data_IF_777605469896
#
_entry.id   IF_777605469896
#
_cell.length_a   1.000
_cell.length_b   1.000
_cell.length_c   1.000
_cell.angle_alpha   90.00
_cell.angle_beta   90.00
_cell.angle_gamma   90.00
#
_symmetry.space_group_name_H-M   'P 1'
#
loop_
_entity.id
_entity.type
_entity.pdbx_description
1 polymer ?
#
# COMPACT_ATOMS: atom_id res chain seq x y z
N UNK A 1 21.23 22.23 8.92
CA UNK A 1 21.23 22.86 7.15
C UNK A 1 19.46 22.39 6.92
N UNK A 2 18.90 23.40 6.25
CA UNK A 2 17.56 23.40 5.66
C UNK A 2 17.85 22.46 4.36
N UNK A 3 18.64 22.25 3.91
CA UNK A 3 18.83 21.39 2.88
C UNK A 3 19.20 19.65 3.64
N UNK A 4 18.91 19.98 4.35
CA UNK A 4 19.21 18.21 5.14
C UNK A 4 17.47 17.82 5.44
N UNK A 5 16.49 19.21 6.10
CA UNK A 5 14.85 18.95 6.28
C UNK A 5 14.26 18.76 4.91
N UNK A 6 14.94 18.95 3.95
CA UNK A 6 14.22 18.89 2.33
C UNK A 6 14.91 17.50 1.98
N UNK A 7 16.25 16.95 2.52
CA UNK A 7 15.98 15.68 2.24
C UNK A 7 15.00 14.74 2.61
N UNK A 8 14.42 14.78 4.30
CA UNK A 8 13.98 13.94 4.78
C UNK A 8 12.11 14.29 4.66
N UNK A 9 11.97 15.60 3.51
CA UNK A 9 10.65 15.15 3.90
C UNK A 9 10.17 14.43 2.72
N UNK A 10 9.14 13.43 3.20
CA UNK A 10 8.49 13.32 1.79
C UNK A 10 8.48 13.61 0.52
N UNK A 11 8.05 12.85 -0.44
CA UNK A 11 7.61 13.68 -1.80
C UNK A 11 6.81 13.74 -1.85
N UNK A 12 6.14 14.88 -3.03
CA UNK A 12 4.96 16.06 -2.52
C UNK A 12 3.92 14.98 -3.39
N UNK A 13 4.77 14.35 -4.47
CA UNK A 13 3.51 13.62 -4.88
C UNK A 13 3.06 11.89 -4.13
N UNK A 14 3.87 11.93 -3.06
CA UNK A 14 3.54 10.64 -2.23
C UNK A 14 2.63 11.16 -1.17
N UNK A 15 3.30 12.53 -1.13
CA UNK A 15 2.37 13.22 0.09
C UNK A 15 0.72 13.37 -0.23
N UNK A 16 0.38 13.91 -0.98
CA UNK A 16 -0.72 14.37 -1.96
C UNK A 16 -1.36 13.08 -3.08
N UNK A 17 -1.00 11.77 -2.84
CA UNK A 17 -1.41 10.62 -3.18
C UNK A 17 -2.22 9.88 -1.39
N UNK A 18 -1.36 10.06 -0.67
CA UNK A 18 -1.15 9.61 0.84
C UNK A 18 -2.30 10.22 1.66
N UNK A 19 -2.92 11.42 1.16
CA UNK A 19 -3.79 12.15 1.69
C UNK A 19 -5.12 12.04 1.15
N UNK A 20 -5.22 11.58 -0.15
CA UNK A 20 -6.56 11.23 -0.91
C UNK A 20 -6.89 9.63 -0.33
N UNK A 21 -5.52 8.78 -0.20
CA UNK A 21 -5.81 7.40 0.83
C UNK A 21 -6.50 7.85 1.82
N UNK A 22 -5.96 8.86 2.50
CA UNK A 22 -6.57 8.87 3.86
C UNK A 22 -7.99 9.48 3.72
N UNK A 23 -8.09 9.73 3.07
CA UNK A 23 -9.67 10.48 2.72
C UNK A 23 -10.37 8.99 2.33
N UNK A 24 -10.08 8.12 1.81
CA UNK A 24 -11.25 7.50 1.43
C UNK A 24 -11.03 5.90 2.62
N UNK A 25 -10.21 6.15 3.30
CA UNK A 25 -9.82 5.00 4.58
C UNK A 25 -10.88 5.54 5.63
N UNK A 26 -11.39 6.59 5.53
CA UNK A 26 -12.25 7.33 7.08
C UNK A 26 -13.13 7.84 6.15
N UNK A 27 -13.98 7.83 5.23
CA UNK A 27 -14.96 7.86 4.66
C UNK A 27 -15.74 6.84 5.02
N UNK A 28 -16.95 7.16 5.52
CA UNK A 28 -18.50 6.23 5.89
C UNK A 28 -19.20 6.70 4.55
N UNK A 29 -18.85 6.57 3.37
CA UNK A 29 -19.58 7.33 2.10
C UNK A 29 -19.52 5.89 1.59
N UNK A 30 -18.50 5.34 1.60
CA UNK A 30 -18.30 3.85 0.88
C UNK A 30 -18.69 2.47 1.99
N UNK A 31 -19.60 1.34 1.42
CA UNK A 31 -19.05 0.10 2.04
C UNK A 31 -17.78 -0.71 2.16
N UNK A 32 -17.03 -0.47 0.74
CA UNK A 32 -15.84 -1.20 0.73
C UNK A 32 -15.24 -0.22 -0.53
N UNK A 33 -13.68 0.10 -0.25
CA UNK A 33 -13.02 0.56 -1.51
C UNK A 33 -11.68 -0.56 -1.97
N UNK A 34 -11.69 -0.03 -2.99
CA UNK A 34 -10.74 -1.25 -3.46
C UNK A 34 -9.67 -0.28 -5.05
N UNK A 35 -8.26 -0.58 -3.70
CA UNK A 35 -7.18 0.54 -4.08
C UNK A 35 -6.48 -0.66 -5.32
N UNK A 36 -7.05 0.05 -6.52
CA UNK A 36 -5.57 -0.11 -7.45
C UNK A 36 -4.20 0.47 -7.63
N UNK A 37 -3.75 -0.29 -7.19
CA UNK A 37 -2.03 0.65 -7.04
C UNK A 37 -0.53 0.43 -7.62
N UNK A 38 0.23 1.12 -8.03
CA UNK A 38 1.31 1.07 -8.84
C UNK A 38 2.02 -0.13 -8.78
N UNK A 39 2.91 -0.71 -9.33
CA UNK A 39 3.73 -1.78 -9.05
C UNK A 39 4.60 -2.08 -7.71
N UNK A 40 4.49 -3.57 -7.11
CA UNK A 40 5.25 -3.48 -6.05
C UNK A 40 5.72 -2.52 -5.22
N UNK A 41 7.17 -1.92 -6.39
CA UNK A 41 8.59 -1.63 -4.98
C UNK A 41 8.03 0.22 -4.94
N UNK A 42 6.82 0.51 -5.79
CA UNK A 42 6.51 2.33 -5.36
C UNK A 42 5.06 1.90 -4.30
N UNK A 43 4.14 0.71 -4.62
CA UNK A 43 3.13 0.68 -3.20
C UNK A 43 3.60 0.23 -2.09
N UNK A 44 5.16 -0.12 -1.84
CA UNK A 44 5.51 -0.56 -0.18
C UNK A 44 5.81 0.71 0.23
N UNK A 45 6.30 1.55 -0.54
CA UNK A 45 6.78 3.20 -0.36
C UNK A 45 5.30 4.18 0.06
N UNK A 46 4.51 3.84 -0.70
CA UNK A 46 3.08 4.54 -0.12
C UNK A 46 2.31 3.82 1.07
N UNK A 47 3.20 2.33 1.13
CA UNK A 47 2.13 1.97 2.67
C UNK A 47 3.15 1.80 3.85
N UNK A 48 4.22 2.00 3.52
CA UNK A 48 5.40 2.54 4.58
C UNK A 48 5.56 3.64 4.92
N UNK A 49 4.53 4.77 4.29
CA UNK A 49 4.86 6.28 4.40
C UNK A 49 4.50 6.63 5.79
N UNK A 50 3.11 6.02 6.38
CA UNK A 50 2.50 6.39 7.32
C UNK A 50 4.02 6.31 8.69
N UNK A 51 4.45 5.54 8.67
CA UNK A 51 5.21 4.88 9.61
C UNK A 51 6.43 6.06 9.27
N UNK A 52 7.20 6.40 8.16
CA UNK A 52 7.78 7.90 7.37
C UNK A 52 7.87 8.98 8.54
N UNK A 53 6.20 9.17 8.05
CA UNK A 53 5.65 10.38 8.28
C UNK A 53 5.45 10.71 9.74
N UNK A 54 5.01 9.69 10.38
CA UNK A 54 5.15 9.75 12.11
C UNK A 54 6.31 10.23 12.80
N UNK A 55 7.34 9.00 12.12
CA UNK A 55 8.67 9.16 12.87
C UNK A 55 9.19 10.74 12.25
N UNK A 56 9.25 11.40 11.04
CA UNK A 56 9.60 12.71 10.56
C UNK A 56 8.43 13.57 11.40
N UNK A 57 7.07 14.06 11.57
CA UNK A 57 6.70 14.88 12.33
C UNK A 57 6.98 14.72 13.99
N UNK A 58 7.01 13.92 14.04
CA UNK A 58 7.51 13.71 15.45
C UNK A 58 8.72 14.25 15.93
N UNK A 59 9.91 14.12 14.98
CA UNK A 59 11.28 14.96 15.31
C UNK A 59 10.64 16.28 14.90
N UNK A 60 10.47 16.49 14.25
CA UNK A 60 9.60 18.32 14.02
C UNK A 60 9.22 18.84 14.95
N UNK A 61 8.31 18.01 15.66
CA UNK A 61 7.41 18.49 17.02
C UNK A 61 8.57 18.56 17.85
N UNK A 62 9.36 17.92 18.12
CA UNK A 62 10.64 17.82 19.31
C UNK A 62 11.56 19.22 19.08
N UNK A 63 11.60 19.47 17.63
CA UNK A 63 12.89 20.52 17.39
C UNK A 63 11.81 21.79 17.93
N UNK A 64 10.46 22.08 17.31
CA UNK A 64 9.79 23.29 17.45
C UNK A 64 9.87 23.47 19.02
N UNK A 65 9.63 22.50 19.83
CA UNK A 65 9.30 23.15 20.92
C UNK A 65 10.60 23.29 21.79
N UNK A 66 11.61 22.81 21.17
CA UNK A 66 13.07 23.27 21.49
C UNK A 66 13.07 24.90 21.47
N UNK A 67 12.74 24.88 20.28
CA UNK A 67 12.88 26.32 19.82
C UNK A 67 12.22 27.13 20.75
N UNK A 68 11.00 27.20 20.49
CA UNK A 68 9.64 28.02 21.38
C UNK A 68 10.26 28.14 22.92
N UNK A 69 10.61 26.74 23.64
CA UNK A 69 11.28 27.01 24.98
C UNK A 69 12.65 27.99 25.02
N UNK A 70 13.12 27.60 24.00
CA UNK A 70 14.44 29.04 23.73
C UNK A 70 13.95 30.15 23.41
N UNK A 71 13.01 30.52 22.56
CA UNK A 71 12.47 32.03 22.63
C UNK A 71 11.95 32.12 23.96
N UNK A 72 11.25 31.40 24.56
CA UNK A 72 10.33 32.18 25.74
C UNK A 72 11.44 31.96 26.72
N UNK A 73 12.57 31.81 26.98
CA UNK A 73 13.25 32.04 27.42
C UNK A 73 14.44 33.36 27.38
N UNK A 74 14.70 33.65 26.18
CA UNK A 74 15.18 34.63 25.42
C UNK A 74 14.15 36.04 25.38
N UNK A 75 12.57 35.75 25.26
CA UNK A 75 11.52 36.56 25.45
C UNK A 75 11.80 38.37 26.33
N UNK A 76 12.21 37.75 27.26
CA UNK A 76 12.99 38.79 28.36
C UNK A 76 13.94 39.63 28.48
N UNK A 77 14.59 39.47 27.07
CA UNK A 77 15.87 40.09 26.33
C UNK A 77 15.68 40.45 24.65
N UNK A 78 15.09 39.66 24.24
CA UNK A 78 14.26 40.40 23.05
C UNK A 78 12.79 40.07 23.44
N UNK A 79 12.19 41.18 23.02
CA UNK A 79 10.68 41.12 23.66
C UNK A 79 10.05 40.97 21.80
N UNK A 80 9.90 41.12 20.61
CA UNK A 80 10.21 41.12 19.50
C UNK A 80 10.76 39.72 18.43
N UNK A 81 10.82 38.41 19.56
CA UNK A 81 11.31 37.38 19.11
C UNK A 81 10.27 36.29 18.86
N UNK A 82 9.30 36.18 18.25
CA UNK A 82 8.48 35.01 18.34
C UNK A 82 6.98 35.62 18.62
N UNK A 83 5.71 34.70 17.83
CA UNK A 83 4.25 35.05 17.68
C UNK A 83 4.02 33.48 18.84
N UNK A 84 4.17 33.41 20.40
CA UNK A 84 3.76 32.59 20.64
C UNK A 84 2.18 31.83 20.07
N UNK A 85 1.09 32.58 19.41
CA UNK A 85 0.25 32.16 19.36
C UNK A 85 0.61 31.31 17.80
N UNK A 86 1.30 32.00 17.37
CA UNK A 86 1.72 31.13 15.75
C UNK A 86 2.14 30.26 16.23
N UNK A 87 3.14 30.13 16.96
CA UNK A 87 3.83 28.65 17.42
C UNK A 87 3.27 27.29 18.20
N UNK A 88 1.96 28.03 19.02
CA UNK A 88 1.54 26.82 19.16
C UNK A 88 0.16 26.61 18.47
N UNK A 89 -0.60 27.02 17.22
CA UNK A 89 -1.32 26.86 16.69
C UNK A 89 -0.65 25.60 15.33
N UNK A 90 0.62 26.06 15.23
CA UNK A 90 1.51 25.35 14.36
C UNK A 90 2.06 23.87 15.11
N UNK A 91 2.30 23.91 15.89
CA UNK A 91 2.36 22.38 17.31
C UNK A 91 1.00 21.73 17.04
N UNK A 92 -0.05 22.29 17.90
CA UNK A 92 -1.35 21.77 17.24
C UNK A 92 -1.40 20.86 15.96
N UNK A 93 -1.53 21.89 15.00
CA UNK A 93 -1.16 21.30 13.23
C UNK A 93 -0.84 20.00 13.03
N UNK A 94 0.51 19.94 13.45
CA UNK A 94 1.06 19.09 13.45
C UNK A 94 1.18 17.44 14.41
N UNK A 95 0.32 18.22 15.34
CA UNK A 95 0.11 16.95 16.56
C UNK A 95 -1.07 16.24 15.81
N UNK A 96 -2.11 17.24 14.79
CA UNK A 96 -3.55 16.93 14.13
C UNK A 96 -2.86 15.96 12.90
N UNK A 97 -2.30 16.50 12.33
CA UNK A 97 -1.61 15.50 11.23
C UNK A 97 -1.24 13.95 11.50
N UNK A 98 -0.36 14.30 12.87
CA UNK A 98 0.46 13.14 12.97
C UNK A 98 -0.68 11.79 13.54
N UNK A 99 -1.72 12.42 14.24
CA UNK A 99 -2.79 11.65 14.51
C UNK A 99 -3.95 11.22 13.53
N UNK A 100 -3.88 11.95 12.64
CA UNK A 100 -4.30 11.28 11.40
C UNK A 100 -3.47 9.91 10.53
N UNK A 101 -2.65 10.43 10.20
CA UNK A 101 -0.83 9.29 10.14
C UNK A 101 -1.49 7.93 10.56
N UNK A 102 -1.51 8.28 12.20
CA UNK A 102 -1.53 6.81 12.84
C UNK A 102 -3.09 6.49 12.58
N UNK A 103 -3.81 7.07 12.41
CA UNK A 103 -5.20 6.43 12.60
C UNK A 103 -5.36 5.46 11.30
N UNK A 104 -4.71 6.24 10.22
CA UNK A 104 -4.53 5.60 8.89
C UNK A 104 -3.79 4.22 8.55
N UNK A 105 -2.53 4.17 9.84
CA UNK A 105 -1.89 2.89 9.85
C UNK A 105 -2.85 1.99 10.13
N UNK A 106 -3.20 2.29 11.70
CA UNK A 106 -4.33 1.40 12.15
C UNK A 106 -5.06 0.85 11.56
N UNK A 107 -5.93 1.83 10.41
CA UNK A 107 -6.81 0.87 9.33
C UNK A 107 -6.14 -0.31 8.40
N UNK A 108 -5.12 0.28 8.17
CA UNK A 108 -4.32 -0.56 6.89
C UNK A 108 -3.60 -1.86 7.74
N UNK A 109 -3.31 -1.79 9.17
CA UNK A 109 -2.96 -3.38 9.75
C UNK A 109 -4.27 -3.99 10.30
N UNK A 110 -5.20 -3.23 10.49
CA UNK A 110 -6.42 -4.03 11.25
C UNK A 110 -7.13 -4.99 9.64
N UNK A 111 -6.97 -6.43 10.02
CA UNK A 111 -7.42 -7.70 9.12
C UNK A 111 -9.09 -7.60 9.29
N UNK A 112 -9.40 -6.59 10.11
CA UNK A 112 -10.93 -7.00 10.18
C UNK A 112 -11.65 -5.73 9.18
N UNK A 113 -10.55 -4.97 8.61
CA UNK A 113 -10.88 -3.78 7.95
C UNK A 113 -10.38 -3.43 6.61
N UNK A 114 -8.77 -4.46 6.42
CA UNK A 114 -8.32 -3.98 5.41
C UNK A 114 -8.01 -5.60 5.15
N UNK A 115 -7.77 -5.98 3.76
CA UNK A 115 -7.30 -7.20 3.40
C UNK A 115 -6.55 -6.51 2.04
N UNK A 116 -5.28 -7.37 1.45
CA UNK A 116 -4.09 -7.25 0.52
C UNK A 116 -4.68 -8.36 -0.42
N UNK A 117 -4.58 -8.47 -1.50
CA UNK A 117 -4.33 -9.44 -2.71
C UNK A 117 -3.10 -9.04 -3.25
N UNK A 118 -2.91 -9.80 -3.30
CA UNK A 118 -1.14 -9.91 -4.24
C UNK A 118 -1.59 -10.33 -5.84
N UNK A 119 -0.95 -10.01 -6.45
CA UNK A 119 -1.36 -10.64 -8.18
C UNK A 119 0.03 -10.60 -8.52
N UNK A 120 0.12 -12.20 -9.00
CA UNK A 120 1.19 -12.66 -9.61
C UNK A 120 1.75 -12.97 -10.48
N UNK A 121 2.71 -13.00 -11.28
CA UNK A 121 2.72 -14.55 -12.78
C UNK A 121 3.62 -15.44 -12.43
N UNK A 122 3.51 -16.57 -12.88
CA UNK A 122 3.90 -18.06 -13.10
C UNK A 122 5.60 -17.64 -13.96
N UNK A 123 6.38 -16.35 -13.20
CA UNK A 123 7.36 -16.02 -13.76
C UNK A 123 8.24 -15.71 -12.15
N UNK A 124 9.45 -15.91 -12.78
CA UNK A 124 10.65 -16.17 -11.23
C UNK A 124 11.06 -14.72 -10.61
N UNK A 125 11.14 -13.55 -11.25
CA UNK A 125 11.10 -12.42 -11.31
C UNK A 125 9.62 -11.87 -10.10
N UNK A 126 8.65 -12.07 -11.12
CA UNK A 126 7.38 -11.53 -10.67
C UNK A 126 7.10 -12.56 -8.62
N UNK A 127 7.45 -13.63 -8.72
CA UNK A 127 7.51 -14.76 -7.63
C UNK A 127 8.71 -13.61 -6.72
N UNK A 128 9.65 -13.86 -7.27
CA UNK A 128 10.46 -12.74 -6.14
C UNK A 128 10.21 -11.43 -5.72
N UNK A 129 10.01 -10.83 -6.22
CA UNK A 129 8.89 -9.65 -6.19
C UNK A 129 8.15 -9.72 -5.09
N UNK A 130 7.18 -10.18 -5.61
CA UNK A 130 6.12 -10.41 -4.42
C UNK A 130 6.33 -11.17 -3.08
N UNK A 131 7.20 -11.84 -3.02
CA UNK A 131 7.76 -12.45 -1.99
C UNK A 131 8.35 -10.84 -1.17
N UNK A 132 8.87 -10.48 -1.37
CA UNK A 132 9.61 -9.64 -1.26
C UNK A 132 8.32 -8.06 -0.85
N UNK A 133 7.20 -8.15 -1.53
CA UNK A 133 6.54 -7.21 -0.81
C UNK A 133 5.42 -7.61 -0.03
N UNK A 134 5.36 -9.19 0.63
CA UNK A 134 4.52 -9.88 1.66
C UNK A 134 5.55 -9.60 2.55
N UNK A 135 6.83 -9.74 2.68
CA UNK A 135 7.87 -9.49 3.75
C UNK A 135 7.65 -7.94 4.38
N UNK A 136 7.54 -7.20 3.49
CA UNK A 136 7.50 -6.14 3.66
C UNK A 136 6.00 -5.63 4.04
N UNK A 137 5.02 -6.32 4.05
CA UNK A 137 3.81 -5.88 4.62
C UNK A 137 3.76 -6.52 5.72
N UNK A 138 4.53 -7.62 6.13
CA UNK A 138 4.64 -8.42 7.34
C UNK A 138 5.29 -7.40 8.21
N UNK A 139 6.40 -6.67 7.64
CA UNK A 139 7.09 -5.77 9.00
C UNK A 139 6.42 -4.59 9.31
N UNK A 140 5.27 -4.24 8.58
CA UNK A 140 4.44 -3.38 9.05
C UNK A 140 2.94 -3.71 9.91
N UNK A 141 2.65 -4.61 9.79
CA UNK A 141 1.54 -5.78 10.58
C UNK A 141 0.30 -5.96 9.88
N UNK A 142 0.96 -5.39 8.60
CA UNK A 142 0.04 -5.77 7.18
C UNK A 142 0.10 -6.96 6.45
N UNK A 143 -1.39 -7.88 6.72
CA UNK A 143 -1.58 -9.18 5.68
C UNK A 143 -2.46 -8.91 4.46
N UNK A 144 -1.70 -9.82 3.62
CA UNK A 144 -1.99 -10.48 2.87
C UNK A 144 -2.75 -11.48 2.89
N UNK A 145 -3.72 -11.87 2.29
CA UNK A 145 -4.54 -13.31 2.73
C UNK A 145 -5.26 -13.82 1.40
N UNK A 146 -4.93 -13.34 0.34
CA UNK A 146 -5.31 -13.68 -0.67
C UNK A 146 -4.06 -13.80 -2.07
N UNK A 147 -3.68 -14.71 -2.72
CA UNK A 147 -2.57 -14.50 -4.23
C UNK A 147 -3.50 -15.01 -5.34
N UNK A 148 -3.58 -13.89 -6.34
CA UNK A 148 -4.33 -14.32 -7.27
C UNK A 148 -2.69 -14.60 -8.49
N UNK A 149 -2.74 -16.18 -8.91
CA UNK A 149 -2.08 -16.08 -10.11
C UNK A 149 -2.45 -16.13 -11.97
N UNK A 150 -2.05 -14.73 -12.22
CA UNK A 150 -2.84 -14.62 -13.53
C UNK A 150 -2.10 -14.95 -14.83
N UNK A 151 -2.32 -15.10 -15.55
CA UNK A 151 -1.66 -15.36 -16.91
C UNK A 151 -0.56 -17.34 -16.75
N UNK A 152 -1.69 -18.05 -16.72
CA UNK A 152 -1.62 -19.59 -16.54
C UNK A 152 -1.99 -20.04 -17.83
N UNK A 153 -1.13 -20.44 -18.19
CA UNK A 153 -1.31 -20.87 -19.69
C UNK A 153 -2.03 -22.28 -19.56
N UNK A 154 -3.28 -22.19 -20.53
CA UNK A 154 -4.46 -23.27 -20.48
C UNK A 154 -3.77 -24.47 -20.80
N UNK A 155 -4.60 -25.20 -20.34
CA UNK A 155 -3.77 -27.81 -20.78
C UNK A 155 -4.02 -27.76 -21.84
N UNK A 156 -5.10 -27.43 -22.66
CA UNK A 156 -5.50 -27.10 -23.92
C UNK A 156 -5.03 -26.58 -25.19
N UNK A 157 -3.34 -26.36 -24.99
CA UNK A 157 -2.66 -25.71 -26.03
C UNK A 157 -2.53 -26.72 -27.02
N UNK A 158 -3.11 -26.40 -28.21
CA UNK A 158 -2.25 -27.51 -29.69
C UNK A 158 -1.24 -26.57 -30.29
N UNK A 159 0.01 -26.99 -29.20
CA UNK A 159 0.72 -25.90 -29.68
C UNK A 159 2.51 -26.33 -29.23
N UNK A 160 3.35 -26.74 -29.02
CA UNK A 160 4.62 -27.54 -29.25
C UNK A 160 5.35 -26.41 -27.67
N UNK A 161 4.98 -25.05 -28.55
CA UNK A 161 5.77 -23.81 -27.85
C UNK A 161 5.16 -23.25 -26.47
N UNK A 162 3.70 -24.06 -26.19
CA UNK A 162 3.08 -23.78 -25.32
C UNK A 162 2.69 -24.58 -24.21
N UNK A 163 3.02 -26.13 -24.69
CA UNK A 163 3.53 -27.20 -23.98
C UNK A 163 4.63 -27.01 -23.10
N UNK A 164 5.50 -26.45 -24.03
CA UNK A 164 6.81 -26.05 -23.09
C UNK A 164 6.54 -24.71 -22.16
N UNK A 165 5.93 -23.61 -22.51
CA UNK A 165 6.05 -22.82 -21.77
C UNK A 165 4.88 -23.25 -20.68
N UNK A 166 4.05 -23.85 -20.27
CA UNK A 166 3.44 -24.20 -19.33
C UNK A 166 4.16 -25.57 -18.24
N UNK A 167 4.84 -26.89 -18.93
CA UNK A 167 6.26 -27.28 -18.42
C UNK A 167 6.63 -26.39 -17.37
N UNK A 168 7.30 -25.01 -17.48
CA UNK A 168 7.95 -24.42 -17.14
C UNK A 168 6.82 -23.39 -15.85
N UNK A 169 6.18 -23.35 -16.63
CA UNK A 169 5.13 -22.52 -15.64
C UNK A 169 4.56 -23.46 -14.25
N UNK A 170 4.10 -24.82 -14.70
CA UNK A 170 4.13 -25.62 -13.33
C UNK A 170 5.15 -25.99 -12.28
N UNK A 171 6.39 -25.76 -12.83
CA UNK A 171 7.67 -25.91 -11.80
C UNK A 171 7.66 -24.14 -10.87
N UNK A 172 6.88 -23.02 -11.22
CA UNK A 172 6.74 -21.71 -10.92
C UNK A 172 5.77 -21.65 -10.46
N UNK A 173 4.62 -22.55 -10.06
CA UNK A 173 3.42 -23.00 -9.40
C UNK A 173 3.94 -24.02 -8.43
N UNK A 174 4.32 -24.53 -8.23
CA UNK A 174 4.93 -25.41 -7.16
C UNK A 174 5.76 -24.57 -5.94
N UNK A 175 6.74 -23.29 -6.77
CA UNK A 175 6.98 -22.09 -6.14
C UNK A 175 6.38 -21.33 -5.59
N UNK A 176 5.21 -21.23 -6.51
CA UNK A 176 4.46 -20.53 -5.48
C UNK A 176 3.45 -20.66 -4.32
N UNK A 177 3.22 -21.83 -4.56
CA UNK A 177 2.17 -23.16 -3.37
C UNK A 177 3.06 -22.98 -2.31
N UNK A 178 4.57 -22.87 -2.79
CA UNK A 178 5.47 -23.31 -1.22
C UNK A 178 5.78 -22.07 -0.68
N UNK A 179 5.64 -20.78 -1.00
CA UNK A 179 6.15 -19.49 -0.96
C UNK A 179 5.09 -18.86 -0.14
N UNK A 180 4.03 -18.85 -0.95
CA UNK A 180 2.37 -18.55 -0.39
C UNK A 180 1.08 -19.37 -0.07
N UNK A 181 1.78 -20.70 0.51
CA UNK A 181 0.53 -21.78 0.60
C UNK A 181 0.09 -21.50 2.11
N UNK A 182 0.31 -20.57 2.61
CA UNK A 182 -0.47 -20.13 4.03
C UNK A 182 -1.56 -18.99 3.44
N UNK A 183 -1.70 -18.72 2.10
CA UNK A 183 -2.84 -17.65 1.55
C UNK A 183 -3.71 -18.15 0.67
N UNK A 184 -4.99 -18.13 0.91
CA UNK A 184 -5.69 -18.26 -0.50
C UNK A 184 -4.85 -17.81 -1.93
N UNK A 185 -4.83 -19.38 -2.74
CA UNK A 185 -4.26 -19.22 -3.96
C UNK A 185 -5.71 -19.39 -5.06
N UNK A 186 -5.64 -18.01 -5.94
CA UNK A 186 -6.76 -18.14 -7.02
C UNK A 186 -5.57 -17.90 -8.21
N UNK A 187 -6.61 -18.82 -9.50
CA UNK A 187 -5.45 -19.23 -10.16
C UNK A 187 -6.38 -18.77 -11.64
N UNK A 188 -5.96 -18.08 -12.55
CA UNK A 188 -6.42 -17.26 -13.92
C UNK A 188 -5.57 -17.74 -14.82
N UNK A 189 -6.64 -18.28 -15.99
CA UNK A 189 -6.20 -18.78 -17.12
C UNK A 189 -5.58 -17.38 -18.00
N UNK A 190 -4.75 -18.06 -18.84
CA UNK A 190 -4.39 -16.47 -20.35
C UNK A 190 -5.37 -16.99 -21.26
N UNK A 191 -6.32 -15.64 -21.24
CA UNK A 191 -6.86 -15.31 -22.18
C UNK A 191 -6.30 -15.58 -23.45
N UNK A 192 -7.29 -15.93 -24.65
CA UNK A 192 -6.68 -15.54 -25.89
C UNK A 192 -6.45 -14.33 -26.62
N UNK A 193 -7.86 -13.68 -25.73
CA UNK A 193 -7.92 -11.80 -26.89
C UNK A 193 -7.56 -10.94 -25.47
N UNK A 194 -7.57 -9.85 -25.45
CA UNK A 194 -7.49 -8.75 -24.20
C UNK A 194 -8.42 -8.80 -23.42
N UNK A 195 -8.46 -8.70 -22.34
CA UNK A 195 -9.58 -8.99 -21.54
C UNK A 195 -10.01 -7.11 -21.62
N UNK A 196 -10.92 -6.98 -22.32
CA UNK A 196 -11.58 -5.67 -22.45
C UNK A 196 -12.95 -5.75 -22.72
N UNK A 197 -13.40 -4.64 -22.09
CA UNK A 197 -15.12 -4.42 -21.64
C UNK A 197 -15.50 -5.44 -20.45
N UNK A 198 -16.89 -4.72 -20.33
CA UNK A 198 -17.59 -5.58 -19.53
C UNK A 198 -18.03 -6.98 -18.97
N UNK A 199 -17.75 -7.51 -20.18
CA UNK A 199 -18.56 -8.81 -20.13
C UNK A 199 -17.06 -9.75 -19.96
N UNK A 200 -16.02 -9.58 -20.76
CA UNK A 200 -14.86 -10.34 -19.92
C UNK A 200 -14.17 -9.56 -18.90
N UNK A 201 -14.41 -8.72 -18.73
CA UNK A 201 -14.28 -8.31 -16.76
C UNK A 201 -15.13 -9.70 -15.95
N UNK A 202 -16.77 -9.70 -16.46
CA UNK A 202 -17.12 -10.48 -15.38
C UNK A 202 -16.93 -11.98 -15.96
N UNK A 203 -16.61 -12.69 -16.90
CA UNK A 203 -15.72 -13.84 -17.10
C UNK A 203 -14.98 -13.89 -16.36
N UNK A 204 -14.03 -13.06 -16.09
CA UNK A 204 -12.64 -13.34 -14.91
C UNK A 204 -13.13 -13.07 -14.11
N UNK A 205 -14.37 -12.17 -13.23
CA UNK A 205 -14.85 -12.51 -12.13
C UNK A 205 -15.65 -14.45 -11.59
N UNK A 206 -16.39 -14.30 -12.41
CA UNK A 206 -16.62 -15.62 -12.52
C UNK A 206 -15.61 -16.96 -12.41
N UNK A 207 -14.55 -16.19 -13.12
CA UNK A 207 -13.40 -17.61 -12.37
C UNK A 207 -13.05 -17.68 -11.22
N UNK A 208 -12.90 -16.45 -10.38
CA UNK A 208 -12.58 -16.53 -9.38
C UNK A 208 -13.42 -15.78 -8.29
N UNK A 209 -14.80 -16.03 -8.28
CA UNK A 209 -15.95 -15.74 -7.29
C UNK A 209 -16.89 -16.82 -7.78
N UNK A 210 -16.97 -17.37 -8.85
CA UNK A 210 -18.66 -18.07 -9.14
C UNK A 210 -18.98 -17.19 -9.93
N UNK A 211 -20.41 -17.79 -10.30
CA UNK A 211 -21.65 -17.04 -10.46
C UNK A 211 -22.36 -15.75 -9.35
N UNK A 212 -22.43 -14.33 -9.84
CA UNK A 212 -22.70 -14.25 -9.34
C UNK A 212 -24.33 -14.47 -8.35
N UNK A 213 -24.32 -14.95 -7.03
CA UNK A 213 -25.57 -14.28 -6.45
C UNK A 213 -26.56 -13.33 -6.82
N UNK A 214 -27.02 -13.61 -7.23
CA UNK A 214 -28.81 -12.71 -8.27
C UNK A 214 -29.22 -12.42 -6.71
N UNK A 215 -28.72 -11.41 -5.95
CA UNK A 215 -29.58 -10.41 -4.59
C UNK A 215 -30.82 -10.73 -4.72
N UNK A 216 -31.80 -11.63 -4.76
CA UNK A 216 -33.19 -11.73 -4.35
C UNK A 216 -33.89 -10.45 -3.86
#
# INVERSE_FOLDING_TARGET
DQMEMATMAPGIDETAAFDKFLQYMTTDEYDIVVFDTAPTGHTLRLLSFPEMMDSWVGKMIKVRRQIGSMAKAFKNIMPFMGDEEEEDRALEDMEATKKQIRAARDVMADPERTSFKMVVIPEEMSIYESERAMEALEKNNMHADGVIVNQIQPEEADCDFCRARRQIQQKRMESIRQKFGGQLVAEIPLFREEVKGTDKLREVGKILYGEPEVAS
#
